data_IF_474927026231
#
_entry.id   IF_474927026231
#
_cell.length_a   1.000
_cell.length_b   1.000
_cell.length_c   1.000
_cell.angle_alpha   90.00
_cell.angle_beta   90.00
_cell.angle_gamma   90.00
#
_symmetry.space_group_name_H-M   'P 1'
#
loop_
_entity.id
_entity.type
_entity.pdbx_description
1 polymer ?
#
# COMPACT_ATOMS: atom_id res chain seq x y z
N UNK A 1 38.47 -49.08 16.22
CA UNK A 1 38.16 -47.64 15.30
C UNK A 1 36.53 -47.47 15.90
N UNK A 2 36.58 -46.57 16.59
CA UNK A 2 35.24 -46.45 17.89
C UNK A 2 34.19 -45.69 16.91
N UNK A 3 33.31 -45.85 17.78
CA UNK A 3 31.89 -45.40 17.45
C UNK A 3 31.74 -43.77 17.67
N UNK A 4 32.71 -43.20 18.44
CA UNK A 4 32.05 -42.20 18.67
C UNK A 4 32.83 -41.11 17.83
N UNK A 5 33.50 -41.19 16.52
CA UNK A 5 33.21 -41.08 15.26
C UNK A 5 32.57 -40.88 14.65
N UNK A 6 31.17 -41.64 14.39
CA UNK A 6 29.96 -41.95 13.90
C UNK A 6 29.20 -41.31 14.19
N UNK A 7 28.93 -41.04 15.69
CA UNK A 7 27.79 -40.23 16.31
C UNK A 7 28.58 -38.66 16.34
N UNK A 8 29.34 -38.23 16.30
CA UNK A 8 29.71 -36.79 15.97
C UNK A 8 29.50 -36.45 14.95
N UNK A 9 29.36 -37.35 13.94
CA UNK A 9 29.39 -36.58 12.21
C UNK A 9 28.05 -36.74 12.22
N UNK A 10 27.22 -37.48 12.76
CA UNK A 10 25.47 -37.62 12.71
C UNK A 10 24.86 -36.35 13.85
N UNK A 11 25.43 -36.08 14.49
CA UNK A 11 25.37 -35.18 15.17
C UNK A 11 24.97 -33.22 14.82
N UNK A 12 26.46 -33.31 14.00
CA UNK A 12 26.67 -32.11 12.70
C UNK A 12 25.71 -32.47 11.56
N UNK A 13 25.33 -33.54 11.33
CA UNK A 13 24.31 -32.94 10.36
C UNK A 13 22.84 -32.98 10.64
N UNK A 14 22.42 -33.35 11.43
CA UNK A 14 21.39 -33.00 12.17
C UNK A 14 21.19 -31.77 12.29
N UNK A 15 22.27 -31.45 13.00
CA UNK A 15 22.34 -29.53 13.54
C UNK A 15 21.99 -28.67 11.99
N UNK A 16 22.65 -29.03 11.05
CA UNK A 16 22.60 -28.31 9.94
C UNK A 16 21.44 -28.35 9.16
N UNK A 17 20.69 -29.92 9.08
CA UNK A 17 19.50 -29.51 8.28
C UNK A 17 18.04 -29.12 9.62
N UNK A 18 18.84 -28.87 10.80
CA UNK A 18 17.50 -28.29 11.72
C UNK A 18 17.62 -26.77 11.24
N UNK A 19 18.77 -25.91 11.10
CA UNK A 19 18.91 -24.68 10.95
C UNK A 19 18.64 -24.40 9.71
N UNK A 20 19.16 -25.07 8.18
CA UNK A 20 18.05 -24.79 7.55
C UNK A 20 16.96 -25.01 7.07
N UNK A 21 15.94 -25.85 7.86
CA UNK A 21 14.15 -26.18 8.18
C UNK A 21 13.57 -24.86 8.58
N UNK A 22 14.85 -23.72 9.97
CA UNK A 22 13.95 -22.99 10.15
C UNK A 22 14.57 -21.92 9.82
N UNK A 23 15.81 -21.65 8.55
CA UNK A 23 15.87 -20.43 7.73
C UNK A 23 15.14 -20.24 6.84
N UNK A 24 14.10 -21.30 5.93
CA UNK A 24 12.96 -21.33 5.13
C UNK A 24 11.54 -21.19 5.76
N UNK A 25 11.76 -21.27 6.70
CA UNK A 25 10.33 -20.88 7.26
C UNK A 25 10.26 -19.13 7.95
N UNK A 26 11.29 -18.89 8.49
CA UNK A 26 11.27 -17.52 8.13
C UNK A 26 11.07 -16.76 7.16
N UNK A 27 11.80 -17.15 6.21
CA UNK A 27 11.84 -16.25 4.75
C UNK A 27 10.33 -16.55 4.39
N UNK A 28 9.33 -17.66 4.16
CA UNK A 28 8.30 -17.75 4.10
C UNK A 28 7.20 -17.15 4.48
N UNK A 29 7.61 -16.60 5.77
CA UNK A 29 6.46 -15.45 6.28
C UNK A 29 6.67 -14.28 6.29
N UNK A 30 7.87 -13.49 6.02
CA UNK A 30 8.38 -12.34 5.75
C UNK A 30 7.41 -12.11 4.12
N UNK A 31 7.14 -12.85 3.19
CA UNK A 31 6.39 -12.84 1.88
C UNK A 31 5.08 -12.89 1.50
N UNK A 32 4.71 -12.87 2.80
CA UNK A 32 2.89 -13.23 2.66
C UNK A 32 2.31 -11.85 2.92
N UNK A 33 2.91 -10.84 3.15
CA UNK A 33 2.50 -9.58 3.58
C UNK A 33 3.53 -7.72 3.51
N UNK A 34 4.12 -8.07 1.79
CA UNK A 34 4.38 -7.31 1.36
C UNK A 34 3.19 -5.82 1.31
N UNK A 35 3.09 -4.98 1.66
CA UNK A 35 2.39 -3.49 1.36
C UNK A 35 2.83 -3.22 0.10
N UNK A 36 2.01 -3.55 -0.78
CA UNK A 36 2.48 -2.51 -2.56
C UNK A 36 1.72 -0.87 -2.01
N UNK A 37 2.61 -0.27 -2.70
CA UNK A 37 2.02 1.03 -2.97
C UNK A 37 1.39 1.41 -4.59
N UNK A 38 0.45 1.54 -4.91
CA UNK A 38 -0.07 2.07 -6.36
C UNK A 38 -0.37 3.44 -6.43
N UNK A 39 0.06 4.47 -7.41
CA UNK A 39 -0.26 5.42 -7.72
C UNK A 39 -1.36 5.22 -9.24
N UNK A 40 -2.85 5.68 -9.05
CA UNK A 40 -3.52 5.78 -10.04
C UNK A 40 -3.15 6.66 -10.65
N UNK A 41 -2.77 7.10 -12.32
CA UNK A 41 -2.97 8.39 -12.86
C UNK A 41 -4.59 8.21 -13.23
N UNK A 42 -4.81 9.92 -13.10
CA UNK A 42 -6.39 9.47 -13.83
C UNK A 42 -6.26 11.08 -14.44
N UNK A 43 -6.79 11.50 -15.88
CA UNK A 43 -6.72 12.81 -16.36
C UNK A 43 -8.03 13.75 -15.51
N UNK A 44 -8.68 12.71 -14.44
CA UNK A 44 -9.61 13.48 -13.63
C UNK A 44 -10.05 12.76 -12.58
N UNK A 45 -10.23 13.39 -11.83
CA UNK A 45 -10.63 13.14 -10.18
C UNK A 45 -11.62 14.23 -10.02
N UNK A 46 -12.90 13.48 -9.69
CA UNK A 46 -13.82 13.48 -9.49
C UNK A 46 -14.33 13.77 -7.73
N UNK A 47 -14.00 14.83 -6.54
CA UNK A 47 -14.81 14.45 -5.73
C UNK A 47 -15.77 15.02 -4.85
N UNK A 48 -16.41 14.17 -4.52
CA UNK A 48 -17.79 14.47 -3.74
C UNK A 48 -17.44 14.54 -2.14
N UNK A 49 -16.92 15.78 -1.97
CA UNK A 49 -16.55 16.61 -0.63
C UNK A 49 -18.08 15.94 0.59
N UNK A 50 -18.01 15.65 1.54
CA UNK A 50 -18.64 15.48 2.88
C UNK A 50 -17.94 16.61 3.88
N UNK A 51 -18.91 16.48 4.99
CA UNK A 51 -18.39 17.21 6.06
C UNK A 51 -18.42 16.53 7.31
N UNK A 52 -17.99 15.26 7.05
CA UNK A 52 -18.08 13.78 8.00
C UNK A 52 -16.85 14.32 8.61
N UNK A 53 -16.86 13.58 9.99
CA UNK A 53 -15.50 14.32 10.95
C UNK A 53 -14.17 13.11 10.20
N UNK A 54 -14.70 11.89 9.77
CA UNK A 54 -13.68 10.87 9.79
C UNK A 54 -13.37 10.96 8.18
N UNK A 55 -14.58 11.41 7.36
CA UNK A 55 -14.41 10.76 5.69
C UNK A 55 -15.24 12.54 5.07
N UNK A 56 -13.93 13.11 4.65
CA UNK A 56 -14.24 14.14 4.13
C UNK A 56 -14.31 14.00 2.95
N UNK A 57 -13.80 13.46 2.17
CA UNK A 57 -14.49 12.95 0.34
C UNK A 57 -14.37 11.70 0.19
N UNK A 58 -15.54 11.42 -1.48
CA UNK A 58 -15.46 10.44 -1.80
C UNK A 58 -14.36 10.49 -3.78
N UNK A 59 -13.87 9.53 -4.09
CA UNK A 59 -13.28 9.80 -4.88
C UNK A 59 -13.67 9.01 -6.08
N UNK A 60 -14.42 9.40 -7.52
CA UNK A 60 -14.48 8.43 -8.50
C UNK A 60 -12.93 8.63 -8.97
N UNK A 61 -12.72 7.25 -9.19
CA UNK A 61 -11.19 7.03 -9.77
C UNK A 61 -11.33 6.06 -11.42
N UNK A 62 -10.86 6.45 -12.05
CA UNK A 62 -10.81 6.04 -13.79
C UNK A 62 -9.77 5.08 -13.94
N UNK A 63 -9.61 3.73 -13.92
CA UNK A 63 -8.29 3.44 -13.96
C UNK A 63 -8.00 3.18 -15.44
N UNK A 64 -9.28 2.59 -16.17
CA UNK A 64 -9.38 2.68 -17.79
C UNK A 64 -10.56 2.62 -18.38
N UNK A 65 -10.89 3.14 -19.33
CA UNK A 65 -12.12 3.86 -20.20
C UNK A 65 -12.43 2.40 -20.14
N UNK A 66 -12.85 1.67 -20.06
CA UNK A 66 -13.72 0.13 -20.12
C UNK A 66 -14.16 -0.16 -18.72
N UNK A 67 -13.15 -0.47 -17.66
CA UNK A 67 -13.25 -0.87 -15.84
C UNK A 67 -14.07 -0.15 -15.57
N UNK A 68 -14.64 -1.04 -14.34
CA UNK A 68 -15.18 -0.35 -13.65
C UNK A 68 -14.88 0.91 -12.81
N UNK A 69 -16.18 1.81 -12.26
CA UNK A 69 -15.43 2.90 -11.92
C UNK A 69 -15.24 2.66 -10.31
N UNK A 70 -14.36 3.14 -9.47
CA UNK A 70 -14.00 2.64 -8.24
C UNK A 70 -14.20 4.02 -7.57
N UNK A 71 -14.83 3.54 -6.55
CA UNK A 71 -14.96 4.45 -5.56
C UNK A 71 -13.88 4.23 -4.40
N UNK A 72 -13.30 5.72 -4.17
CA UNK A 72 -11.90 5.41 -3.15
C UNK A 72 -12.69 6.93 -1.95
N UNK A 73 -11.69 6.93 -0.66
CA UNK A 73 -12.55 7.69 -0.03
C UNK A 73 -11.34 8.50 0.55
N UNK A 74 -11.52 9.96 1.18
CA UNK A 74 -10.33 10.37 1.84
C UNK A 74 -10.73 10.99 2.97
N UNK A 75 -9.80 11.34 3.91
CA UNK A 75 -9.74 11.32 5.51
C UNK A 75 -9.26 12.30 5.53
N UNK A 76 -9.01 12.44 6.90
CA UNK A 76 -7.97 13.88 7.26
C UNK A 76 -6.37 13.55 6.95
N UNK A 77 -6.16 12.52 7.35
CA UNK A 77 -4.84 12.03 7.19
C UNK A 77 -4.03 11.86 5.72
N UNK A 78 -4.82 12.24 5.08
CA UNK A 78 -4.73 12.12 3.45
C UNK A 78 -3.86 13.30 2.93
N UNK A 79 -2.39 12.95 1.94
CA UNK A 79 -2.06 14.39 2.03
C UNK A 79 -2.44 14.64 0.92
N UNK A 80 -2.70 16.15 0.35
CA UNK A 80 -2.52 16.87 -0.84
C UNK A 80 -1.63 17.72 -0.92
N UNK A 81 -0.75 17.36 -2.33
CA UNK A 81 0.40 17.80 -2.83
C UNK A 81 0.22 18.37 -4.03
N UNK A 82 0.97 19.54 -4.38
CA UNK A 82 1.07 20.08 -5.63
C UNK A 82 2.48 20.67 -5.68
N UNK A 83 2.77 20.17 -6.84
CA UNK A 83 4.32 20.00 -7.03
C UNK A 83 5.31 19.43 -5.80
N UNK A 84 5.67 20.48 -4.84
CA UNK A 84 6.47 20.08 -3.79
C UNK A 84 6.05 20.53 -2.59
N UNK A 85 5.07 20.80 -2.75
CA UNK A 85 4.06 21.82 -1.64
C UNK A 85 3.34 21.14 -1.02
N UNK A 86 3.18 20.48 0.30
CA UNK A 86 1.99 20.28 1.10
C UNK A 86 0.81 21.00 1.11
N UNK A 87 -0.47 20.86 0.31
CA UNK A 87 -1.62 21.66 0.62
C UNK A 87 -2.75 20.90 2.37
N UNK A 88 -3.42 22.23 2.25
CA UNK A 88 -4.92 21.74 3.46
C UNK A 88 -5.68 20.76 2.46
N UNK A 89 -6.02 19.42 2.71
CA UNK A 89 -6.56 18.74 2.23
C UNK A 89 -7.98 19.46 1.78
N UNK A 90 -8.45 20.34 2.84
CA UNK A 90 -10.05 21.33 2.55
C UNK A 90 -9.90 21.80 1.34
N UNK A 91 -8.60 22.05 0.99
CA UNK A 91 -8.73 22.83 -0.64
C UNK A 91 -9.92 22.46 -1.61
N UNK A 92 -9.79 20.75 -1.37
CA UNK A 92 -10.19 19.36 -2.40
C UNK A 92 -12.02 19.66 -2.13
N UNK A 93 -12.50 20.49 -1.33
CA UNK A 93 -13.58 20.43 -1.09
C UNK A 93 -14.34 21.95 -2.17
N UNK A 94 -12.81 22.78 -2.65
CA UNK A 94 -13.65 23.93 -3.13
C UNK A 94 -13.77 23.73 -4.38
N UNK A 95 -13.69 22.14 -4.66
CA UNK A 95 -13.72 22.40 -6.74
C UNK A 95 -14.16 20.65 -6.70
N UNK A 96 -15.30 20.53 -7.53
CA UNK A 96 -15.33 19.28 -7.34
C UNK A 96 -14.76 17.95 -8.50
N UNK A 97 -13.80 19.08 -9.26
CA UNK A 97 -13.06 18.21 -10.51
C UNK A 97 -11.57 18.79 -9.90
N UNK A 98 -10.89 17.94 -10.10
CA UNK A 98 -9.07 18.72 -10.27
C UNK A 98 -8.33 16.78 -11.43
N UNK A 99 -7.15 18.04 -11.71
CA UNK A 99 -6.24 17.14 -12.72
C UNK A 99 -5.18 16.59 -11.76
N UNK A 100 -5.00 14.89 -11.65
CA UNK A 100 -3.82 14.95 -10.98
C UNK A 100 -3.65 13.45 -10.49
N UNK A 101 -3.12 12.78 -9.76
CA UNK A 101 -3.08 11.60 -9.48
C UNK A 101 -3.36 11.34 -7.88
N UNK A 102 -3.55 9.81 -7.45
CA UNK A 102 -4.35 9.27 -6.38
C UNK A 102 -2.60 8.41 -5.71
N UNK A 103 -2.43 8.44 -4.31
CA UNK A 103 -1.77 6.81 -3.89
C UNK A 103 -3.22 6.31 -3.30
N UNK A 104 -2.54 4.62 -3.38
CA UNK A 104 -3.56 3.70 -2.72
C UNK A 104 -2.33 2.77 -2.07
N UNK A 105 -2.77 1.77 -0.81
CA UNK A 105 -1.75 0.65 -0.53
C UNK A 105 -2.57 -0.28 -0.65
N UNK A 106 -2.01 -1.40 -0.84
CA UNK A 106 -2.86 -2.58 -0.93
C UNK A 106 -3.29 -3.00 0.78
N UNK A 107 -2.52 -2.20 1.73
CA UNK A 107 -3.04 -2.84 3.11
C UNK A 107 -4.77 -2.37 3.06
N UNK A 108 -4.79 -0.93 2.32
CA UNK A 108 -5.96 -0.59 2.53
C UNK A 108 -6.73 0.25 0.91
N UNK A 109 -7.27 -0.65 0.04
CA UNK A 109 -7.20 -0.23 -1.35
C UNK A 109 -8.21 0.60 -1.43
N UNK A 110 -8.88 1.03 -0.92
CA UNK A 110 -10.04 1.43 -0.76
C UNK A 110 -9.52 3.41 -0.36
N UNK A 111 -8.86 3.53 0.58
CA UNK A 111 -8.52 4.48 1.34
C UNK A 111 -7.05 5.42 0.24
N UNK A 112 -7.55 6.17 0.29
CA UNK A 112 -7.10 7.45 -0.58
C UNK A 112 -5.50 7.46 0.61
N UNK A 113 -4.40 7.79 0.14
CA UNK A 113 -3.10 8.02 1.22
C UNK A 113 -2.57 9.63 0.79
N UNK A 114 -2.67 9.69 -0.42
CA UNK A 114 -2.04 10.93 -1.02
C UNK A 114 -2.70 11.07 -2.47
N UNK A 115 -2.95 12.50 -2.58
CA UNK A 115 -3.63 13.37 -4.10
C UNK A 115 -2.44 14.25 -4.48
N UNK A 116 -1.96 14.35 -5.63
CA UNK A 116 -1.41 14.89 -6.34
C UNK A 116 -1.99 15.72 -7.11
N UNK A 117 -2.51 16.85 -7.31
CA UNK A 117 -2.99 17.88 -8.01
C UNK A 117 -1.57 18.46 -8.93
N UNK A 118 -2.40 19.11 -10.54
CA UNK A 118 -1.27 19.71 -11.24
C UNK A 118 -1.63 21.17 -11.65
N UNK A 119 -3.29 21.75 -11.10
CA UNK A 119 -3.88 23.10 -11.63
C UNK A 119 -4.51 23.12 -10.32
#
# INVERSE_FOLDING_TARGET
MSEEWVMTRIGVCIACILALALGNAAAREQAMHEVLMETIESQRLIFHWRHEPERLATVLVYTCSTCEIQQKFIDRETRLIRGNQELDISLLGQRVEWDGHVTISSADPKRILKVEIFE
#
